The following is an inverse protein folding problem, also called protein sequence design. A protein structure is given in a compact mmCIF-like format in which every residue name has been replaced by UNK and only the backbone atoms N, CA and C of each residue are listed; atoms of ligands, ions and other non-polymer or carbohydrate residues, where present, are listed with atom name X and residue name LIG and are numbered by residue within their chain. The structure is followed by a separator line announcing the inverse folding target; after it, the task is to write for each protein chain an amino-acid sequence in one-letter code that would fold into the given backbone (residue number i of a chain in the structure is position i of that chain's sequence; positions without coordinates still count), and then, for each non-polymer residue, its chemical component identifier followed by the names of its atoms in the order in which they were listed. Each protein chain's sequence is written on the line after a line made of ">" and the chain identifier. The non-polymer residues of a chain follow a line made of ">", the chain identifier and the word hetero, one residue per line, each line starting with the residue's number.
data_IF_750093660640
#
_entry.id   IF_750093660640
#
_cell.length_a   1.000
_cell.length_b   1.000
_cell.length_c   1.000
_cell.angle_alpha   90.00
_cell.angle_beta   90.00
_cell.angle_gamma   90.00
#
_symmetry.space_group_name_H-M   'P 1'
#
loop_
_entity.id
_entity.type
_entity.pdbx_description
1 polymer ?
#
# COMPACT_ATOMS: atom_id res chain seq x y z
N UNK A 1 -9.27 16.21 10.63
CA UNK A 1 -9.65 15.15 10.41
C UNK A 1 -8.73 14.04 10.23
N UNK A 2 -8.04 12.94 11.11
CA UNK A 2 -7.47 12.19 11.46
C UNK A 2 -7.73 10.74 10.22
N UNK A 3 -7.48 10.78 8.95
CA UNK A 3 -7.67 10.05 7.88
C UNK A 3 -7.12 8.75 8.96
N UNK A 4 -7.91 7.68 9.11
CA UNK A 4 -7.68 6.20 9.84
C UNK A 4 -6.80 5.84 8.13
N UNK A 5 -5.94 5.09 8.48
CA UNK A 5 -5.04 4.82 7.26
C UNK A 5 -5.84 3.97 7.16
N UNK A 6 -5.23 2.99 5.45
CA UNK A 6 -6.29 1.91 5.35
C UNK A 6 -7.51 1.54 5.00
N UNK A 7 -8.30 2.98 4.52
CA UNK A 7 -9.30 3.89 4.65
C UNK A 7 -10.33 3.61 5.22
N UNK A 8 -9.69 2.98 6.53
CA UNK A 8 -10.49 2.72 8.03
C UNK A 8 -10.91 1.18 8.18
N UNK A 9 -9.93 0.41 7.11
CA UNK A 9 -9.76 -0.87 7.63
C UNK A 9 -8.58 -1.16 7.57
N UNK A 10 -8.46 -1.56 9.09
CA UNK A 10 -6.84 -1.54 9.24
C UNK A 10 -6.46 -2.78 9.34
N UNK A 11 -5.29 -3.67 8.73
CA UNK A 11 -4.93 -5.05 8.57
C UNK A 11 -5.11 -5.62 10.15
N UNK A 12 -5.59 -6.70 10.79
CA UNK A 12 -5.36 -7.20 11.70
C UNK A 12 -3.87 -8.01 12.35
N UNK A 13 -3.11 -7.80 11.08
CA UNK A 13 -1.69 -8.36 11.17
C UNK A 13 -0.89 -7.69 10.17
N UNK A 14 0.60 -7.54 10.35
CA UNK A 14 1.53 -7.15 9.73
C UNK A 14 1.75 -7.94 8.39
N UNK A 15 1.74 -8.95 8.27
CA UNK A 15 1.43 -10.39 7.41
C UNK A 15 0.12 -9.82 6.84
N UNK A 16 -0.78 -9.86 7.28
CA UNK A 16 -2.11 -9.32 6.50
C UNK A 16 -1.71 -7.41 5.40
N UNK A 17 -1.00 -6.55 6.32
CA UNK A 17 -0.56 -5.44 5.77
C UNK A 17 0.31 -5.56 4.45
N UNK A 18 1.61 -6.52 4.71
CA UNK A 18 2.20 -6.64 3.38
C UNK A 18 1.71 -7.80 2.26
N UNK A 19 1.06 -8.42 2.79
CA UNK A 19 -0.24 -9.03 1.45
C UNK A 19 -1.17 -8.07 0.71
N UNK A 20 -1.67 -7.08 1.20
CA UNK A 20 -2.42 -6.03 0.54
C UNK A 20 -1.39 -5.08 0.32
N UNK A 21 -0.21 -5.00 0.69
CA UNK A 21 0.78 -4.21 -0.61
C UNK A 21 1.32 -5.08 -1.56
N UNK A 22 1.50 -6.19 -1.35
CA UNK A 22 2.23 -6.91 -2.75
C UNK A 22 0.69 -6.60 -3.69
N UNK A 23 -0.21 -7.45 -3.28
CA UNK A 23 -1.56 -7.12 -4.08
C UNK A 23 -1.27 -6.27 -4.85
N UNK A 24 -1.57 -5.46 -4.12
CA UNK A 24 -1.96 -3.57 -4.85
C UNK A 24 -0.50 -3.31 -5.60
N UNK A 25 1.13 -3.76 -5.26
CA UNK A 25 1.93 -3.73 -6.12
C UNK A 25 1.50 -4.26 -7.45
N UNK A 26 1.19 -5.22 -7.05
CA UNK A 26 1.04 -6.24 -8.60
C UNK A 26 0.30 -6.11 -9.87
N UNK A 27 -0.95 -5.38 -8.96
CA UNK A 27 -2.03 -4.87 -10.03
C UNK A 27 -1.11 -3.42 -10.53
N UNK A 28 -0.82 -2.79 -9.81
CA UNK A 28 -0.29 -1.80 -10.53
C UNK A 28 1.11 -1.84 -11.21
N UNK A 29 1.88 -2.73 -11.38
CA UNK A 29 2.72 -3.17 -12.10
C UNK A 29 2.23 -3.80 -13.73
N UNK A 30 1.25 -4.34 -13.29
CA UNK A 30 0.29 -5.09 -14.98
C UNK A 30 -0.42 -3.93 -15.38
N UNK A 31 -0.42 -2.50 -14.76
CA UNK A 31 -1.09 -1.77 -15.13
C UNK A 31 -0.13 -0.59 -16.25
N UNK A 32 0.82 -0.47 -15.09
CA UNK A 32 1.93 0.32 -15.66
C UNK A 32 3.45 0.51 -15.87
N UNK A 33 3.78 -1.30 -15.78
CA UNK A 33 4.81 -1.72 -15.64
C UNK A 33 6.22 -0.99 -14.59
N UNK A 34 7.23 -0.77 -15.20
CA UNK A 34 7.93 0.22 -14.95
C UNK A 34 8.30 2.02 -14.15
N UNK A 35 6.73 2.15 -15.28
CA UNK A 35 6.43 3.61 -14.51
C UNK A 35 5.81 3.65 -13.42
N UNK A 36 5.14 2.19 -12.80
CA UNK A 36 5.26 2.59 -11.30
C UNK A 36 5.54 3.16 -10.54
N UNK A 37 5.22 4.03 -9.14
CA UNK A 37 5.97 4.56 -8.17
C UNK A 37 5.11 3.87 -6.88
N UNK A 38 6.01 3.83 -5.73
CA UNK A 38 5.37 3.88 -4.33
C UNK A 38 4.27 4.66 -4.40
N UNK A 39 4.20 5.72 -4.38
CA UNK A 39 3.03 6.75 -4.23
C UNK A 39 1.58 5.88 -4.91
N UNK A 40 1.72 5.10 -6.00
CA UNK A 40 0.71 4.53 -6.22
C UNK A 40 0.21 3.81 -5.54
N UNK A 41 1.00 3.01 -5.22
CA UNK A 41 0.31 1.87 -4.07
C UNK A 41 -0.29 2.34 -2.56
N UNK A 42 0.49 3.86 -1.97
CA UNK A 42 0.04 4.08 -1.27
C UNK A 42 -1.55 5.10 -1.12
N UNK A 43 -1.65 5.24 -2.69
CA UNK A 43 -2.84 5.74 -2.85
C UNK A 43 -4.00 4.96 -2.86
N UNK A 44 -3.56 3.66 -3.63
CA UNK A 44 -4.52 2.72 -3.81
C UNK A 44 -5.01 1.94 -2.31
N UNK A 45 -3.90 1.84 -1.65
CA UNK A 45 -4.51 1.29 -0.05
C UNK A 45 -4.56 2.77 1.01
N UNK A 46 -4.71 3.83 0.74
CA UNK A 46 -5.07 5.23 1.29
C UNK A 46 -4.28 5.13 2.70
N UNK A 47 -3.12 4.84 2.57
CA UNK A 47 -1.99 4.90 3.40
C UNK A 47 -0.98 5.88 3.18
N UNK A 48 -0.07 6.18 3.30
CA UNK A 48 1.32 7.09 3.23
C UNK A 48 2.47 6.15 2.94
N UNK A 49 3.15 6.80 1.89
CA UNK A 49 4.53 6.30 1.72
C UNK A 49 5.17 5.71 2.94
N UNK A 50 5.23 6.57 4.31
CA UNK A 50 5.84 6.23 5.07
C UNK A 50 5.57 4.48 5.70
N UNK A 51 4.17 4.20 5.70
CA UNK A 51 3.28 2.96 6.20
C UNK A 51 3.80 1.99 5.11
N UNK A 52 3.95 2.50 3.92
CA UNK A 52 4.66 1.12 3.17
C UNK A 52 6.29 0.70 3.34
N UNK A 53 6.79 1.87 3.51
CA UNK A 53 8.67 1.61 4.05
C UNK A 53 8.33 1.19 5.39
N UNK A 54 7.49 1.17 6.08
CA UNK A 54 7.71 0.70 7.39
C UNK A 54 7.94 -1.12 7.51
N UNK A 55 7.25 -1.21 6.60
CA UNK A 55 6.54 -3.33 6.01
C UNK A 55 8.09 -3.60 5.28
N UNK A 56 8.49 -3.02 4.63
CA UNK A 56 9.60 -3.41 3.18
C UNK A 56 10.80 -2.15 3.73
N UNK A 57 12.06 -2.81 4.94
CA UNK A 57 13.37 -1.90 4.95
C UNK A 57 14.12 -1.73 3.79
#
# INVERSE_FOLDING_TARGET
>A
MRSHGWGGNTPASDEEAIDRILSAAEKIVADRGSAMRIADVARELAVTRQTVYRYFP
#
